data_IF_985731880923
#
_entry.id   IF_985731880923
#
_cell.length_a   1.000
_cell.length_b   1.000
_cell.length_c   1.000
_cell.angle_alpha   90.00
_cell.angle_beta   90.00
_cell.angle_gamma   90.00
#
_symmetry.space_group_name_H-M   'P 1'
#
loop_
_entity.id
_entity.type
_entity.pdbx_description
1 polymer ?
#
# COMPACT_ATOMS: atom_id res chain seq x y z
N UNK A 1 -17.98 66.80 -6.06
CA UNK A 1 -18.39 65.77 -5.74
C UNK A 1 -18.12 64.56 -6.69
N UNK A 2 -17.89 63.47 -5.59
CA UNK A 2 -17.11 62.57 -5.93
C UNK A 2 -17.11 61.61 -7.03
N UNK A 3 -15.52 61.50 -7.89
CA UNK A 3 -15.96 60.06 -7.96
C UNK A 3 -15.40 59.02 -7.38
N UNK A 4 -16.40 58.08 -7.44
CA UNK A 4 -16.31 56.83 -7.00
C UNK A 4 -15.44 55.79 -8.11
N UNK A 5 -13.78 55.93 -7.36
CA UNK A 5 -13.38 54.62 -7.70
C UNK A 5 -13.59 53.57 -7.54
N UNK A 6 -13.69 52.46 -7.81
CA UNK A 6 -14.32 50.89 -7.93
C UNK A 6 -13.28 49.82 -7.19
N UNK A 7 -13.28 49.12 -6.34
CA UNK A 7 -12.11 48.33 -6.09
C UNK A 7 -11.55 47.61 -6.82
N UNK A 8 -10.27 47.66 -7.23
CA UNK A 8 -9.27 47.02 -8.52
C UNK A 8 -9.52 45.57 -7.60
N UNK A 9 -10.39 44.77 -8.26
CA UNK A 9 -10.20 42.90 -7.90
C UNK A 9 -8.59 42.63 -8.10
N UNK A 10 -7.86 42.37 -7.06
CA UNK A 10 -6.61 41.91 -7.10
C UNK A 10 -7.11 39.88 -7.51
N UNK A 11 -7.24 40.05 -8.55
CA UNK A 11 -6.52 38.53 -9.25
C UNK A 11 -5.21 38.33 -8.17
N UNK A 12 -5.20 37.25 -7.33
CA UNK A 12 -4.55 36.20 -7.29
C UNK A 12 -4.10 35.75 -7.85
N UNK A 13 -2.88 35.60 -8.81
CA UNK A 13 -1.92 34.68 -9.74
C UNK A 13 -1.76 33.63 -8.45
N UNK A 14 -2.66 32.62 -8.60
CA UNK A 14 -1.67 31.04 -7.95
C UNK A 14 -1.10 30.96 -8.80
N UNK A 15 0.01 30.61 -8.23
CA UNK A 15 1.72 30.34 -8.48
C UNK A 15 0.99 28.52 -9.38
N UNK A 16 1.36 28.47 -10.05
CA UNK A 16 1.30 27.11 -11.17
C UNK A 16 2.04 25.80 -10.15
N UNK A 17 1.22 24.82 -9.96
CA UNK A 17 1.59 23.56 -8.86
C UNK A 17 3.10 23.08 -9.74
N UNK A 18 3.87 22.66 -8.94
CA UNK A 18 5.17 22.32 -9.60
C UNK A 18 5.07 20.70 -8.53
N UNK A 19 5.29 19.93 -10.18
CA UNK A 19 5.29 18.74 -10.48
C UNK A 19 5.76 18.04 -9.82
N UNK A 20 5.71 16.82 -9.02
CA UNK A 20 6.42 15.60 -7.99
C UNK A 20 7.27 15.10 -8.62
N UNK A 21 8.69 15.07 -8.30
CA UNK A 21 9.80 13.75 -8.93
C UNK A 21 9.23 12.83 -8.71
N UNK A 22 8.62 12.14 -9.33
CA UNK A 22 8.32 10.51 -8.90
C UNK A 22 9.60 9.87 -8.80
N UNK A 23 10.54 10.38 -8.95
CA UNK A 23 11.91 9.35 -8.96
C UNK A 23 12.27 8.97 -7.68
N UNK A 24 12.12 9.76 -6.69
CA UNK A 24 12.24 10.20 -5.38
C UNK A 24 11.59 8.95 -4.21
N UNK A 25 10.21 8.28 -5.46
CA UNK A 25 9.72 7.17 -4.33
C UNK A 25 10.39 5.99 -4.63
N UNK A 26 10.02 5.03 -3.59
CA UNK A 26 10.35 3.38 -3.31
C UNK A 26 10.07 3.14 -5.36
N UNK A 27 10.98 1.98 -5.51
CA UNK A 27 11.37 1.66 -7.00
C UNK A 27 12.63 0.56 -7.09
N UNK A 28 12.62 -0.39 -8.28
CA UNK A 28 13.68 -0.94 -8.54
C UNK A 28 15.28 -0.40 -8.16
N UNK A 29 15.37 0.57 -8.02
CA UNK A 29 16.62 1.77 -7.94
C UNK A 29 17.32 1.04 -6.26
N UNK A 30 15.78 1.09 -5.42
CA UNK A 30 16.29 1.59 -3.58
C UNK A 30 15.11 0.62 -2.85
N UNK A 31 14.77 -0.31 -3.71
CA UNK A 31 13.54 -1.37 -3.06
C UNK A 31 14.44 -2.62 -3.23
N UNK A 32 14.07 -3.65 -2.54
CA UNK A 32 14.72 -5.43 -3.02
C UNK A 32 15.91 -5.72 -2.33
N UNK A 33 16.79 -6.69 -2.28
CA UNK A 33 18.15 -6.86 -2.99
C UNK A 33 18.78 -5.74 -2.82
N UNK A 34 19.79 -5.49 -2.55
CA UNK A 34 20.98 -4.49 -2.70
C UNK A 34 21.96 -4.77 -3.46
N UNK A 35 21.68 -3.69 -4.33
CA UNK A 35 23.07 -4.22 -5.61
C UNK A 35 24.04 -4.62 -5.33
N UNK A 36 24.45 -5.61 -5.51
CA UNK A 36 25.90 -6.23 -5.15
C UNK A 36 25.79 -7.22 -4.34
N UNK A 37 24.82 -7.46 -3.28
CA UNK A 37 24.80 -8.58 -2.67
C UNK A 37 25.04 -9.88 -3.06
N UNK A 38 25.69 -10.46 -2.34
CA UNK A 38 25.94 -12.09 -2.60
C UNK A 38 24.89 -12.96 -1.62
N UNK A 39 24.09 -13.62 -2.20
CA UNK A 39 23.16 -14.18 -1.85
C UNK A 39 23.73 -16.02 -1.90
N UNK A 40 23.31 -16.27 -0.27
CA UNK A 40 23.63 -17.75 0.22
C UNK A 40 22.40 -18.81 -0.17
N UNK A 41 22.32 -19.76 -0.38
CA UNK A 41 21.35 -20.57 -0.31
C UNK A 41 20.75 -20.62 1.19
N UNK A 42 19.48 -20.80 1.59
CA UNK A 42 18.80 -21.17 3.22
C UNK A 42 18.77 -22.60 3.03
N UNK A 43 19.15 -23.25 4.20
CA UNK A 43 18.97 -24.56 4.49
C UNK A 43 18.23 -24.47 5.76
N UNK A 44 17.80 -23.46 6.20
CA UNK A 44 16.98 -23.15 7.60
C UNK A 44 15.32 -23.81 7.10
N UNK A 45 14.43 -24.13 8.71
CA UNK A 45 13.34 -24.67 8.25
C UNK A 45 12.53 -23.27 7.59
N UNK A 46 11.40 -23.55 7.00
CA UNK A 46 10.23 -22.72 6.64
C UNK A 46 9.45 -22.74 7.25
N UNK A 47 9.25 -22.82 8.16
CA UNK A 47 8.06 -22.75 9.73
C UNK A 47 9.23 -22.39 10.64
N UNK A 48 9.08 -20.77 10.82
CA UNK A 48 10.39 -20.39 11.78
C UNK A 48 9.76 -20.50 13.39
N UNK A 49 10.20 -20.93 13.69
CA UNK A 49 9.37 -21.15 15.24
C UNK A 49 10.42 -20.71 16.27
N UNK A 50 11.31 -20.47 16.10
CA UNK A 50 12.65 -19.78 17.35
C UNK A 50 12.74 -18.32 17.00
N UNK A 51 12.68 -17.98 18.40
CA UNK A 51 12.28 -16.24 18.37
C UNK A 51 13.69 -15.62 17.89
N UNK A 52 13.55 -14.80 17.83
CA UNK A 52 14.72 -13.65 16.72
C UNK A 52 15.82 -14.56 15.81
N UNK A 53 15.25 -15.71 14.57
CA UNK A 53 15.55 -15.85 13.88
C UNK A 53 16.02 -14.68 12.79
N UNK A 54 17.22 -14.79 12.43
CA UNK A 54 17.56 -14.15 11.44
C UNK A 54 18.13 -14.87 9.67
N UNK A 55 17.27 -14.70 9.19
CA UNK A 55 17.33 -14.66 7.62
C UNK A 55 18.35 -13.59 6.78
N UNK A 56 19.80 -13.84 6.98
CA UNK A 56 20.26 -12.37 5.91
C UNK A 56 21.14 -12.89 4.85
N UNK A 57 20.73 -11.92 3.84
CA UNK A 57 21.67 -12.25 2.49
C UNK A 57 21.45 -14.18 2.08
N UNK A 58 20.28 -14.20 2.00
CA UNK A 58 19.68 -15.84 1.95
C UNK A 58 18.67 -15.96 0.40
N UNK A 59 18.99 -16.63 -0.37
CA UNK A 59 17.83 -17.12 -1.63
C UNK A 59 17.01 -18.31 -0.49
N UNK A 60 16.21 -17.84 -0.08
CA UNK A 60 14.88 -18.49 0.19
C UNK A 60 13.84 -19.29 -0.56
N UNK A 61 13.73 -20.67 -1.18
CA UNK A 61 13.08 -21.89 -2.29
C UNK A 61 12.19 -22.24 -1.64
N UNK A 62 11.47 -21.70 -0.55
CA UNK A 62 10.09 -22.21 0.33
C UNK A 62 8.94 -20.71 0.99
N UNK A 63 8.00 -20.82 0.97
CA UNK A 63 7.27 -19.86 1.57
C UNK A 63 7.87 -19.97 3.17
N UNK A 64 7.72 -18.65 3.84
CA UNK A 64 8.21 -18.43 4.97
C UNK A 64 6.26 -18.42 5.64
N UNK A 65 6.46 -19.41 7.13
CA UNK A 65 5.45 -19.22 8.07
C UNK A 65 6.23 -18.50 9.29
N UNK A 66 5.79 -17.37 9.53
CA UNK A 66 6.95 -16.83 10.89
C UNK A 66 5.71 -17.59 12.12
N UNK A 67 5.90 -17.89 13.09
CA UNK A 67 4.97 -18.76 14.39
C UNK A 67 6.01 -18.11 15.33
N UNK A 68 7.23 -17.37 15.37
CA UNK A 68 8.07 -16.77 16.96
C UNK A 68 7.87 -15.29 16.51
N UNK A 69 7.93 -14.49 17.91
CA UNK A 69 8.24 -13.18 17.83
C UNK A 69 9.87 -12.91 17.49
N UNK A 70 9.55 -11.65 17.15
CA UNK A 70 11.05 -10.94 16.72
C UNK A 70 12.28 -11.71 15.31
N UNK A 71 11.43 -12.46 14.56
CA UNK A 71 12.23 -12.71 13.23
C UNK A 71 12.66 -11.82 12.31
N UNK A 72 13.86 -11.43 11.94
CA UNK A 72 14.63 -10.08 10.94
C UNK A 72 14.87 -11.26 9.71
N UNK A 73 14.32 -10.56 8.43
CA UNK A 73 14.48 -10.97 7.01
C UNK A 73 15.81 -10.01 6.60
N UNK A 74 16.44 -9.96 6.30
CA UNK A 74 17.19 -9.04 5.42
C UNK A 74 17.93 -9.10 4.43
N UNK A 75 17.97 -8.48 3.47
CA UNK A 75 19.14 -8.89 1.99
C UNK A 75 18.80 -9.54 1.21
N UNK A 76 17.66 -10.37 1.37
CA UNK A 76 17.09 -11.59 1.03
C UNK A 76 15.95 -11.35 -0.24
N UNK A 77 15.84 -12.86 -0.97
CA UNK A 77 14.85 -13.10 -1.83
C UNK A 77 14.51 -14.62 -1.16
N UNK A 78 12.95 -14.08 -1.06
CA UNK A 78 11.55 -15.55 -0.45
C UNK A 78 10.49 -15.40 -1.07
N UNK A 79 9.68 -16.62 -1.28
CA UNK A 79 8.58 -16.40 -1.50
C UNK A 79 7.49 -15.85 -0.31
N UNK A 80 6.37 -16.57 -0.93
CA UNK A 80 5.42 -15.78 0.04
C UNK A 80 5.69 -15.96 1.66
N UNK A 81 5.03 -14.77 2.42
CA UNK A 81 5.44 -14.84 3.93
C UNK A 81 4.38 -14.37 5.02
N UNK A 82 3.58 -15.64 5.58
CA UNK A 82 2.61 -15.75 6.55
C UNK A 82 3.50 -15.43 8.23
N UNK A 83 2.58 -14.18 8.67
CA UNK A 83 2.48 -14.03 10.01
C UNK A 83 1.39 -14.03 10.68
N UNK A 84 0.74 -15.12 10.65
CA UNK A 84 -0.72 -15.82 11.07
C UNK A 84 -1.02 -15.93 13.05
N UNK A 85 0.45 -16.45 13.28
CA UNK A 85 0.54 -16.97 14.78
C UNK A 85 0.58 -15.93 16.03
N UNK A 86 -0.39 -16.08 17.19
CA UNK A 86 -0.55 -15.01 17.71
C UNK A 86 0.81 -14.54 18.53
N UNK A 87 1.43 -13.74 18.79
CA UNK A 87 2.65 -13.27 19.66
C UNK A 87 3.93 -13.65 18.45
N UNK A 88 3.40 -13.78 17.16
CA UNK A 88 4.99 -13.77 16.11
C UNK A 88 4.70 -12.34 15.78
N UNK A 89 6.10 -11.66 14.80
CA UNK A 89 6.60 -10.85 14.86
C UNK A 89 7.55 -10.41 13.84
N UNK A 90 7.81 -10.10 12.42
CA UNK A 90 8.22 -9.89 11.71
C UNK A 90 8.58 -8.69 11.12
N UNK A 91 10.28 -8.20 11.10
CA UNK A 91 10.78 -7.50 10.59
C UNK A 91 11.46 -7.21 9.48
N UNK A 92 11.32 -7.04 7.87
CA UNK A 92 11.62 -7.43 6.90
C UNK A 92 12.18 -5.99 6.14
N UNK A 93 13.43 -5.74 5.79
CA UNK A 93 14.21 -4.95 5.10
C UNK A 93 15.24 -5.27 4.19
N UNK A 94 15.22 -4.61 2.76
CA UNK A 94 16.23 -4.39 1.97
C UNK A 94 15.82 -6.23 1.03
N UNK A 95 14.84 -6.30 0.89
CA UNK A 95 14.26 -7.89 0.61
C UNK A 95 13.80 -7.76 -0.52
N UNK A 96 13.20 -9.00 -1.53
CA UNK A 96 12.67 -9.05 -2.82
C UNK A 96 11.68 -10.95 -1.83
N UNK A 97 9.96 -10.26 -1.81
CA UNK A 97 9.63 -11.18 -1.90
C UNK A 97 8.55 -11.49 -2.96
N UNK A 98 8.40 -12.44 -3.71
CA UNK A 98 7.66 -12.86 -5.00
C UNK A 98 7.01 -13.54 -4.38
N UNK A 99 5.54 -13.51 -4.21
CA UNK A 99 4.10 -14.32 -4.01
C UNK A 99 4.18 -15.09 -4.91
N UNK A 100 4.50 -15.05 -6.06
CA UNK A 100 4.39 -16.18 -7.51
C UNK A 100 2.76 -16.03 -7.67
N UNK A 101 1.95 -17.38 -7.91
CA UNK A 101 0.52 -17.53 -8.31
C UNK A 101 -0.06 -17.47 -7.18
N UNK A 102 0.13 -17.53 -6.24
CA UNK A 102 -0.25 -17.67 -4.89
C UNK A 102 -1.65 -16.65 -5.26
N UNK A 103 -3.34 -17.08 -4.28
CA UNK A 103 -4.13 -16.48 -4.57
C UNK A 103 -4.68 -16.13 -3.18
N UNK A 104 -3.34 -15.67 -2.33
CA UNK A 104 -3.05 -14.60 -1.13
C UNK A 104 -2.20 -13.91 -1.19
N UNK A 105 -1.99 -12.88 -0.17
CA UNK A 105 -0.96 -12.18 -0.04
C UNK A 105 -0.07 -12.53 -0.24
N UNK A 106 1.46 -11.88 -0.97
CA UNK A 106 2.81 -12.31 -0.93
C UNK A 106 3.59 -11.85 0.48
N UNK A 107 2.49 -11.39 1.30
CA UNK A 107 3.08 -10.97 2.91
C UNK A 107 1.69 -10.67 3.34
N UNK A 108 1.27 -11.58 4.85
CA UNK A 108 0.44 -11.09 5.52
C UNK A 108 0.82 -11.53 7.02
N UNK A 109 0.56 -11.82 7.86
CA UNK A 109 -1.34 -10.50 8.17
C UNK A 109 -0.78 -10.29 9.12
N UNK A 110 -0.29 -10.29 10.40
CA UNK A 110 0.04 -8.85 11.28
C UNK A 110 1.45 -8.88 11.90
N UNK A 111 1.42 -7.67 12.82
CA UNK A 111 2.85 -7.46 13.14
C UNK A 111 4.01 -7.34 12.69
N UNK A 112 3.73 -6.94 11.34
CA UNK A 112 5.00 -6.72 10.04
C UNK A 112 4.92 -5.66 10.24
N UNK A 113 6.78 -4.95 10.02
CA UNK A 113 7.29 -3.94 9.47
C UNK A 113 8.43 -4.78 8.47
N UNK A 114 7.78 -3.63 7.34
CA UNK A 114 8.68 -3.66 5.88
C UNK A 114 9.47 -2.34 5.86
N UNK A 115 10.64 -2.39 5.69
CA UNK A 115 11.18 -1.72 4.85
C UNK A 115 12.06 -1.83 3.84
N UNK A 116 11.87 -1.00 2.46
CA UNK A 116 12.65 -0.76 1.58
C UNK A 116 12.54 -2.01 0.63
N UNK A 117 11.27 -3.20 1.24
CA UNK A 117 11.02 -4.07 0.18
C UNK A 117 10.41 -4.00 -1.27
N UNK A 118 10.92 -4.64 -1.83
CA UNK A 118 10.23 -5.18 -3.19
C UNK A 118 9.43 -6.08 -3.40
N UNK A 119 7.99 -6.07 -3.25
CA UNK A 119 6.91 -7.20 -2.88
C UNK A 119 5.89 -7.23 -4.56
N UNK A 120 6.05 -8.40 -5.06
CA UNK A 120 5.37 -8.86 -6.39
C UNK A 120 4.58 -10.16 -6.07
N UNK A 121 3.90 -10.44 -6.96
CA UNK A 121 3.62 -11.70 -7.08
C UNK A 121 2.06 -11.67 -6.04
N UNK A 122 1.73 -12.94 -6.16
CA UNK A 122 0.58 -13.34 -4.63
C UNK A 122 -0.85 -12.02 -5.55
N UNK A 123 -1.97 -12.38 -4.61
CA UNK A 123 -3.37 -11.79 -5.43
C UNK A 123 -3.25 -9.93 -4.82
N UNK A 124 -2.67 -10.19 -3.63
CA UNK A 124 -2.20 -9.08 -3.12
C UNK A 124 -0.86 -9.24 -2.49
N UNK A 125 -0.02 -7.58 -2.89
CA UNK A 125 1.44 -7.38 -2.82
C UNK A 125 1.37 -7.76 -0.90
N UNK A 126 0.89 -7.17 -0.05
CA UNK A 126 0.71 -7.13 1.50
C UNK A 126 -1.00 -7.07 1.67
N UNK A 127 -1.41 -7.93 2.78
CA UNK A 127 -2.22 -7.75 3.37
C UNK A 127 -2.08 -8.08 4.86
N UNK A 128 -2.05 -6.95 5.62
CA UNK A 128 -1.57 -6.56 7.08
C UNK A 128 -2.97 -5.83 7.98
N UNK A 129 -3.05 -6.35 8.76
CA UNK A 129 -3.63 -5.71 10.39
C UNK A 129 -3.84 -7.00 11.23
N UNK A 130 -3.14 -6.62 12.63
CA UNK A 130 -3.40 -5.48 12.90
C UNK A 130 -1.59 -5.13 13.23
N UNK A 131 -1.00 -3.58 13.50
CA UNK A 131 0.84 -3.32 14.10
C UNK A 131 1.03 -3.35 12.51
N UNK A 132 0.78 -2.88 11.59
CA UNK A 132 1.87 -3.09 10.41
C UNK A 132 2.53 -1.70 10.06
N UNK A 133 3.34 -1.99 9.69
CA UNK A 133 4.12 -0.66 9.37
C UNK A 133 5.08 -1.33 7.81
N UNK A 134 4.14 -0.27 6.99
CA UNK A 134 5.20 -0.59 5.78
C UNK A 134 5.87 0.80 5.06
N UNK A 135 7.00 1.13 4.98
CA UNK A 135 8.03 2.02 4.47
C UNK A 135 8.88 1.96 3.73
N UNK A 136 8.82 2.83 3.08
CA UNK A 136 9.94 3.37 1.41
C UNK A 136 9.87 2.20 0.68
N UNK A 137 8.75 1.03 0.84
CA UNK A 137 8.49 -0.19 -0.19
C UNK A 137 7.34 0.05 -1.72
N UNK A 138 8.35 -0.97 -2.21
CA UNK A 138 7.58 -1.05 -3.63
C UNK A 138 6.46 -2.59 -3.78
N UNK A 139 5.06 -1.92 -4.24
CA UNK A 139 4.15 -2.98 -4.03
C UNK A 139 4.00 -3.17 -5.71
N UNK A 140 3.70 -3.85 -5.92
CA UNK A 140 3.37 -4.26 -7.69
C UNK A 140 3.39 -5.54 -8.28
N UNK A 141 2.75 -5.68 -9.64
CA UNK A 141 3.03 -7.15 -10.17
C UNK A 141 2.37 -8.21 -9.26
N UNK A 142 0.74 -7.81 -9.16
CA UNK A 142 0.20 -9.08 -9.16
C UNK A 142 0.08 -10.01 -10.23
N UNK A 143 -0.44 -11.08 -9.63
CA UNK A 143 -0.96 -12.09 -10.53
C UNK A 143 -2.50 -12.60 -9.96
N UNK A 144 -3.14 -12.28 -11.52
CA UNK A 144 -4.45 -12.78 -11.91
C UNK A 144 -4.66 -14.11 -12.52
N UNK A 145 -4.89 -14.86 -11.63
CA UNK A 145 -5.60 -16.16 -12.22
C UNK A 145 -6.63 -16.51 -13.23
N UNK A 146 -6.61 -17.06 -14.28
CA UNK A 146 -7.34 -16.46 -15.49
C UNK A 146 -8.93 -17.00 -15.23
N UNK A 147 -9.83 -16.40 -15.50
CA UNK A 147 -10.93 -16.18 -15.84
C UNK A 147 -11.33 -16.65 -13.82
N UNK A 148 -10.92 -15.92 -13.02
CA UNK A 148 -11.33 -16.19 -11.88
C UNK A 148 -11.64 -15.01 -10.77
N UNK A 149 -12.53 -14.63 -10.25
CA UNK A 149 -13.42 -13.59 -9.91
C UNK A 149 -12.64 -13.06 -8.68
N UNK A 150 -11.29 -12.59 -8.66
CA UNK A 150 -10.16 -12.32 -7.88
C UNK A 150 -10.39 -10.72 -7.73
N UNK A 151 -9.77 -9.88 -6.09
CA UNK A 151 -10.19 -9.00 -6.16
C UNK A 151 -8.61 -8.64 -5.98
N UNK A 152 -7.42 -8.33 -6.34
CA UNK A 152 -6.15 -8.36 -6.43
C UNK A 152 -5.93 -6.62 -5.89
N UNK A 153 -4.76 -5.95 -5.11
CA UNK A 153 -4.11 -4.88 -4.43
C UNK A 153 -2.75 -5.06 -4.02
N UNK A 154 -2.46 -3.82 -4.62
CA UNK A 154 -1.15 -3.29 -3.69
C UNK A 154 -0.97 -3.69 -2.36
N UNK A 155 -1.57 -3.22 -1.07
CA UNK A 155 -2.14 -3.69 -0.18
C UNK A 155 -3.43 -3.44 0.04
N UNK A 156 -3.50 -3.97 0.78
CA UNK A 156 -5.22 -4.60 1.38
C UNK A 156 -5.21 -4.59 2.83
N UNK A 157 -6.60 -4.41 3.53
CA UNK A 157 -7.11 -4.57 4.83
C UNK A 157 -8.68 -4.82 4.80
N UNK A 158 -8.93 -5.90 5.74
CA UNK A 158 -10.34 -6.01 5.65
C UNK A 158 -10.69 -5.94 7.17
N UNK A 159 -10.52 -4.89 7.68
CA UNK A 159 -11.22 -4.44 9.17
C UNK A 159 -9.48 -4.38 10.57
N UNK A 160 -9.47 -4.20 11.65
CA UNK A 160 -8.78 -4.38 12.45
C UNK A 160 -7.96 -2.54 12.38
N UNK A 161 -7.14 -2.19 12.92
CA UNK A 161 -6.64 -1.25 13.25
C UNK A 161 -5.03 -1.04 13.37
N UNK A 162 -4.10 0.33 13.59
CA UNK A 162 -2.38 0.31 13.37
C UNK A 162 -1.54 -0.45 12.41
N UNK A 163 -1.97 0.70 11.45
CA UNK A 163 -1.14 0.26 10.23
C UNK A 163 -0.61 1.78 9.42
N UNK A 164 0.73 1.64 9.39
CA UNK A 164 1.01 2.90 8.39
C UNK A 164 1.80 2.78 7.52
N UNK A 165 1.39 3.01 6.43
CA UNK A 165 1.91 3.27 5.13
C UNK A 165 2.42 4.36 4.36
N UNK A 166 4.40 4.26 4.69
CA UNK A 166 4.70 5.86 4.53
C UNK A 166 5.44 5.45 3.36
N UNK A 167 5.36 6.88 2.53
CA UNK A 167 6.82 6.92 1.76
C UNK A 167 6.51 5.28 0.49
N UNK A 168 5.84 4.87 0.45
CA UNK A 168 6.03 3.85 -0.51
C UNK A 168 5.47 4.27 -2.09
N UNK A 169 5.88 2.89 -2.88
CA UNK A 169 4.96 3.17 -4.02
C UNK A 169 4.27 1.94 -4.14
N UNK A 170 2.70 1.99 -4.61
CA UNK A 170 1.73 1.03 -4.69
C UNK A 170 1.12 1.38 -5.58
N UNK A 171 0.94 0.50 -6.53
CA UNK A 171 0.08 -0.35 -7.81
C UNK A 171 -0.52 -1.94 -7.89
N UNK A 172 -1.85 -1.62 -7.95
CA UNK A 172 -2.01 -2.70 -9.11
C UNK A 172 -2.18 -2.70 -10.27
N UNK A 173 -1.06 -3.50 -11.42
CA UNK A 173 -0.69 -3.39 -12.30
C UNK A 173 -1.29 -4.36 -13.29
N UNK A 174 -2.28 -5.16 -12.99
CA UNK A 174 -2.65 -6.35 -13.71
C UNK A 174 -4.04 -6.09 -14.89
N UNK A 175 -4.02 -6.06 -15.33
CA UNK A 175 -5.48 -6.24 -16.51
C UNK A 175 -6.20 -6.97 -15.99
N UNK A 176 -7.70 -6.44 -16.13
CA UNK A 176 -8.69 -7.40 -15.89
C UNK A 176 -9.12 -7.96 -16.78
N UNK A 177 -9.71 -8.93 -16.76
CA UNK A 177 -10.06 -10.00 -17.53
C UNK A 177 -11.31 -10.31 -17.84
N UNK A 178 -12.38 -9.50 -17.11
CA UNK A 178 -13.63 -9.57 -16.51
C UNK A 178 -14.22 -10.23 -15.46
N UNK A 179 -13.18 -11.21 -15.52
CA UNK A 179 -13.81 -12.22 -14.35
C UNK A 179 -13.55 -11.29 -13.10
N UNK A 180 -12.24 -11.10 -13.46
CA UNK A 180 -11.35 -10.66 -11.83
C UNK A 180 -10.37 -9.70 -12.26
N UNK A 181 -9.86 -8.91 -11.33
CA UNK A 181 -9.00 -7.97 -11.83
C UNK A 181 -8.39 -6.83 -10.43
N UNK A 182 -7.70 -5.98 -11.03
CA UNK A 182 -7.38 -4.82 -9.42
C UNK A 182 -8.83 -4.50 -8.51
N UNK A 183 -8.69 -4.29 -7.86
CA UNK A 183 -9.69 -3.85 -6.82
C UNK A 183 -8.77 -1.92 -6.69
N UNK A 184 -7.81 -1.41 -6.64
CA UNK A 184 -6.97 -0.74 -5.89
C UNK A 184 -5.65 -1.14 -5.95
N UNK A 185 -5.03 0.19 -6.28
CA UNK A 185 -3.56 0.46 -5.34
C UNK A 185 -3.06 0.14 -3.72
N UNK A 186 -4.25 0.77 -3.04
CA UNK A 186 -4.36 0.40 -1.51
C UNK A 186 -5.36 0.40 -0.95
N UNK A 187 -6.48 -0.46 -0.16
CA UNK A 187 -7.75 -0.70 0.00
C UNK A 187 -7.36 -0.69 1.45
N UNK A 188 -8.92 -0.29 2.06
CA UNK A 188 -9.28 -0.90 3.14
C UNK A 188 -11.20 -1.24 3.79
N UNK A 189 -10.81 -1.88 4.35
CA UNK A 189 -12.79 -1.97 3.91
C UNK A 189 -12.80 -2.92 5.54
N UNK A 190 -14.11 -2.26 5.84
CA UNK A 190 -14.51 -2.82 7.45
C UNK A 190 -15.46 -4.18 7.07
N UNK A 191 -14.87 -5.27 6.37
CA UNK A 191 -15.70 -6.80 6.81
C UNK A 191 -15.66 -7.58 8.29
N UNK A 192 -14.64 -7.53 8.75
CA UNK A 192 -14.54 -8.27 9.78
C UNK A 192 -14.52 -7.55 11.18
N UNK A 193 -13.62 -6.50 11.17
CA UNK A 193 -14.05 -5.41 12.40
C UNK A 193 -14.18 -3.90 12.09
N UNK A 194 -14.00 -3.38 12.93
CA UNK A 194 -13.47 -1.60 12.90
C UNK A 194 -12.62 -1.46 12.13
N UNK A 195 -12.89 -0.08 11.46
CA UNK A 195 -11.29 0.51 11.31
C UNK A 195 -11.07 1.92 11.95
N UNK A 196 -9.68 1.50 12.70
CA UNK A 196 -9.30 2.50 13.24
C UNK A 196 -7.66 3.16 13.34
N UNK A 197 -7.24 3.80 12.85
CA UNK A 197 -5.63 4.05 13.45
C UNK A 197 -5.10 3.84 11.78
N UNK A 198 -5.02 4.11 10.71
CA UNK A 198 -4.82 4.15 9.35
C UNK A 198 -4.36 5.47 9.05
N UNK A 199 -2.73 4.82 8.65
CA UNK A 199 -1.88 6.60 8.14
C UNK A 199 -1.65 6.09 7.01
N UNK A 200 -2.22 7.15 6.07
CA UNK A 200 -1.47 6.82 4.28
C UNK A 200 -0.66 8.22 4.47
N UNK A 201 0.69 7.80 4.52
CA UNK A 201 1.32 9.47 4.56
C UNK A 201 2.40 9.69 3.74
N UNK A 202 2.84 10.27 2.66
CA UNK A 202 3.74 10.47 1.52
C UNK A 202 3.76 9.43 0.69
N UNK A 203 2.94 8.40 0.21
CA UNK A 203 2.68 7.43 -1.00
C UNK A 203 3.12 7.85 -1.86
N UNK A 204 3.30 7.14 -2.99
CA UNK A 204 2.67 7.50 -4.88
C UNK A 204 1.80 5.72 -4.74
N UNK A 205 0.99 6.63 -4.92
CA UNK A 205 -0.58 5.88 -6.10
C UNK A 205 -0.61 5.55 -7.22
N UNK A 206 0.48 4.96 -8.11
CA UNK A 206 0.24 4.70 -9.52
C UNK A 206 -1.27 4.24 -9.68
N UNK A 207 -1.50 4.54 -11.48
CA UNK A 207 -2.62 4.45 -12.13
C UNK A 207 -2.95 2.85 -12.09
N UNK A 208 -3.94 2.47 -12.10
CA UNK A 208 -4.42 0.92 -11.73
C UNK A 208 -5.43 1.14 -12.93
N UNK A 209 -5.43 0.19 -13.81
CA UNK A 209 -6.63 -0.13 -14.84
C UNK A 209 -7.44 -0.81 -13.68
N UNK A 210 -7.84 -1.04 -12.17
CA UNK A 210 -9.15 -1.00 -11.29
C UNK A 210 -10.25 0.25 -11.49
N UNK A 211 -10.94 0.23 -10.57
CA UNK A 211 -11.72 0.98 -9.92
C UNK A 211 -11.51 2.47 -9.88
N UNK A 212 -11.02 2.24 -8.75
CA UNK A 212 -10.20 3.35 -7.72
C UNK A 212 -9.00 3.13 -7.43
N UNK A 213 -7.98 3.96 -7.30
CA UNK A 213 -6.51 3.82 -6.78
C UNK A 213 -6.70 3.67 -5.09
N UNK A 214 -7.49 4.27 -4.38
CA UNK A 214 -7.34 3.52 -3.38
C UNK A 214 -8.46 4.17 -2.83
N UNK A 215 -8.90 3.23 -1.42
CA UNK A 215 -10.51 3.49 -0.75
C UNK A 215 -9.99 3.10 0.93
N UNK A 216 -10.72 4.28 1.88
CA UNK A 216 -10.63 4.80 2.75
C UNK A 216 -11.66 3.91 3.89
N UNK A 217 -12.43 3.16 3.44
CA UNK A 217 -13.20 2.46 4.63
C UNK A 217 -14.60 2.83 4.95
N UNK A 218 -15.24 3.99 4.41
CA UNK A 218 -16.59 4.15 4.80
C UNK A 218 -17.26 3.79 3.89
N UNK A 219 -18.17 2.68 4.33
CA UNK A 219 -19.32 2.19 3.57
C UNK A 219 -20.37 1.41 4.38
N UNK A 220 -21.16 1.85 4.86
CA UNK A 220 -22.21 1.99 5.75
C UNK A 220 -22.68 0.19 4.70
N UNK A 221 -22.92 0.12 4.24
CA UNK A 221 -23.44 -1.67 3.59
C UNK A 221 -22.53 -2.56 3.90
N UNK A 222 -21.00 -2.50 4.95
CA UNK A 222 -20.49 -3.38 5.02
C UNK A 222 -20.58 -3.16 6.81
N UNK A 223 -20.07 -4.73 7.22
CA UNK A 223 -20.63 -4.39 8.89
C UNK A 223 -20.30 -4.20 9.56
N UNK A 224 -18.94 -3.08 9.30
CA UNK A 224 -17.58 -2.63 10.50
C UNK A 224 -17.56 -0.95 9.30
N UNK A 225 -18.50 -1.07 8.06
CA UNK A 225 -17.60 0.23 7.82
C UNK A 225 -18.08 1.36 7.67
N UNK A 226 -19.49 1.85 8.66
CA UNK A 226 -20.16 3.15 8.86
C UNK A 226 -19.54 3.84 9.20
N UNK A 227 -18.38 3.95 10.27
CA UNK A 227 -17.59 4.56 11.00
C UNK A 227 -16.28 4.58 11.27
N UNK A 228 -15.45 4.53 10.21
CA UNK A 228 -14.16 4.42 10.15
C UNK A 228 -13.44 5.52 10.44
N UNK A 229 -12.58 5.42 11.67
CA UNK A 229 -11.91 6.76 12.61
C UNK A 229 -10.67 6.67 12.43
N UNK A 230 -9.96 7.97 12.71
CA UNK A 230 -8.46 8.20 12.65
C UNK A 230 -7.74 7.45 11.75
N UNK A 231 -8.46 7.98 10.18
CA UNK A 231 -8.06 7.81 9.18
C UNK A 231 -6.95 9.22 8.37
N UNK A 232 -5.73 8.59 8.50
CA UNK A 232 -4.64 9.62 8.09
C UNK A 232 -4.43 9.88 7.08
N UNK A 233 -5.12 10.53 5.88
CA UNK A 233 -4.34 10.49 4.39
C UNK A 233 -3.46 11.72 4.48
N UNK A 234 -2.29 11.86 4.11
CA UNK A 234 -2.07 12.89 4.20
C UNK A 234 -0.26 12.53 2.72
N UNK A 235 -0.39 14.34 2.14
CA UNK A 235 1.38 14.14 1.32
C UNK A 235 1.19 12.97 0.40
N UNK A 236 0.14 12.30 0.10
CA UNK A 236 0.30 11.50 -1.10
C UNK A 236 0.45 11.78 -2.29
N UNK A 237 0.84 11.20 -3.15
CA UNK A 237 0.79 11.18 -5.07
C UNK A 237 -0.18 10.60 -5.33
N UNK A 238 -0.82 10.88 -6.36
CA UNK A 238 -1.46 10.10 -7.57
C UNK A 238 -0.83 9.96 -8.64
N UNK A 239 -0.93 9.15 -9.64
CA UNK A 239 -1.22 9.50 -11.04
C UNK A 239 -2.01 9.47 -11.85
N UNK A 240 -2.11 10.32 -13.03
CA UNK A 240 -3.34 9.65 -13.76
C UNK A 240 -2.60 8.85 -14.76
N UNK A 241 -3.40 7.32 -15.45
CA UNK A 241 -3.25 6.70 -16.29
C UNK A 241 -3.83 7.43 -17.94
N UNK A 242 -3.90 6.36 -18.93
CA UNK A 242 -3.95 6.62 -19.75
C UNK A 242 -5.85 6.93 -20.56
N UNK A 243 -6.53 7.22 -19.23
CA UNK A 243 -7.84 8.08 -19.53
C UNK A 243 -8.30 9.46 -18.62
N UNK A 244 -7.23 9.55 -18.26
CA UNK A 244 -6.61 10.86 -17.47
C UNK A 244 -7.70 10.64 -15.69
N UNK A 245 -7.31 9.44 -14.81
CA UNK A 245 -7.37 9.06 -13.91
C UNK A 245 -6.70 8.16 -13.41
N UNK A 246 -6.92 7.87 -12.13
CA UNK A 246 -6.13 7.20 -11.44
C UNK A 246 -6.72 5.51 -11.47
N UNK A 247 -7.55 5.25 -11.39
CA UNK A 247 -8.60 4.36 -11.60
C UNK A 247 -9.37 4.74 -12.67
N UNK A 248 -10.34 3.72 -13.48
CA UNK A 248 -11.70 3.89 -14.10
C UNK A 248 -12.52 4.70 -13.66
N UNK A 249 -13.00 4.71 -12.66
CA UNK A 249 -14.07 5.45 -11.70
C UNK A 249 -13.14 7.04 -10.75
N UNK A 250 -12.20 7.24 -10.42
CA UNK A 250 -11.23 8.08 -9.88
C UNK A 250 -10.36 8.04 -9.00
N UNK A 251 -9.88 8.63 -8.39
CA UNK A 251 -8.37 8.61 -7.37
C UNK A 251 -8.56 8.07 -6.26
N UNK A 252 -9.87 8.09 -5.67
CA UNK A 252 -9.99 7.76 -4.00
C UNK A 252 -11.44 7.07 -4.04
N UNK A 253 -12.32 6.80 -2.97
CA UNK A 253 -13.36 6.41 -2.45
C UNK A 253 -13.69 6.39 -1.06
N UNK A 254 -14.79 6.32 -0.65
CA UNK A 254 -14.63 5.76 0.89
C UNK A 254 -13.72 6.21 1.96
N UNK A 255 -13.43 7.90 1.84
CA UNK A 255 -12.84 8.55 2.95
C UNK A 255 -14.35 9.30 3.39
N UNK A 256 -14.24 9.11 4.79
CA UNK A 256 -15.14 10.10 5.73
C UNK A 256 -14.82 11.39 6.62
N UNK A 257 -15.10 12.38 5.98
CA UNK A 257 -14.38 13.64 6.23
C UNK A 257 -14.97 14.26 7.39
N UNK A 258 -15.74 13.42 8.08
CA UNK A 258 -16.77 13.88 9.03
C UNK A 258 -16.48 12.79 10.15
N UNK A 259 -15.51 11.97 9.90
CA UNK A 259 -15.08 10.92 10.74
C UNK A 259 -14.16 11.68 11.96
N UNK A 260 -14.60 10.73 13.41
CA UNK A 260 -13.81 11.35 13.99
C UNK A 260 -11.76 10.97 14.07
N UNK A 261 -10.96 12.15 14.27
CA UNK A 261 -9.77 11.94 13.66
C UNK A 261 -9.26 11.71 12.05
N UNK A 262 -10.49 11.50 11.20
CA UNK A 262 -10.02 11.90 9.98
C UNK A 262 -9.57 12.54 9.75
N UNK A 263 -8.07 12.21 8.52
CA UNK A 263 -7.41 13.87 7.54
C UNK A 263 -7.01 13.84 6.75
N UNK A 264 -7.52 14.64 6.00
CA UNK A 264 -6.87 14.44 4.56
C UNK A 264 -6.29 15.96 4.35
N UNK A 265 -4.84 15.53 4.16
CA UNK A 265 -4.30 17.19 3.90
C UNK A 265 -3.03 17.08 2.68
N UNK A 266 -2.82 17.86 2.24
CA UNK A 266 -0.87 17.69 1.13
C UNK A 266 -1.34 17.11 0.25
N UNK A 267 -2.61 16.13 -0.33
CA UNK A 267 -2.45 15.30 -1.27
C UNK A 267 -2.62 16.09 -2.46
N UNK A 268 -1.84 15.34 -3.16
CA UNK A 268 -1.71 16.23 -4.93
C UNK A 268 -1.59 14.93 -5.94
N UNK A 269 -2.08 15.62 -7.07
CA UNK A 269 -1.36 14.63 -8.69
C UNK A 269 -0.08 15.06 -8.78
N UNK A 270 0.25 14.10 -9.55
CA UNK A 270 1.46 14.33 -10.24
C UNK A 270 2.19 15.72 -10.84
N UNK A 271 1.33 16.07 -11.24
CA UNK A 271 1.77 17.86 -11.36
C UNK A 271 1.60 18.52 -10.64
N UNK A 272 1.84 18.14 -9.32
CA UNK A 272 1.69 19.22 -7.76
C UNK A 272 0.01 19.39 -7.96
N UNK A 273 -1.05 19.46 -8.53
CA UNK A 273 -2.25 20.05 -8.32
C UNK A 273 -2.72 19.37 -7.18
N UNK A 274 -3.57 19.86 -6.53
CA UNK A 274 -4.40 19.44 -5.42
C UNK A 274 -5.38 18.30 -5.73
N UNK A 275 -5.15 17.46 -4.74
CA UNK A 275 -5.93 15.86 -4.71
C UNK A 275 -6.73 16.04 -4.16
N UNK A 276 -8.44 16.07 -4.10
CA UNK A 276 -9.47 16.28 -2.99
C UNK A 276 -10.11 14.91 -3.14
N UNK A 277 -10.18 14.91 -1.84
CA UNK A 277 -10.82 13.01 -1.09
C UNK A 277 -12.40 13.51 -2.41
N UNK A 278 -12.80 12.27 -2.39
CA UNK A 278 -13.90 11.46 -2.72
C UNK A 278 -14.60 10.50 -2.26
#
# INVERSE_FOLDING_TARGET
>A
MLIALGPDAVQSSEVPPIPVDLSSFPGPGNTGVPKGTVLAPYDGPCDITEPNTVIDARSVECDLFVKAPGVRITRSTTGRIEVDTPGASLTIEDSLVDGGRWKGPAIGFSDVTARRVDVRGGQTSIQCTPNCLIEDSWLHGQYLQPGQPQHLGGFLSNGWHDVTLRHNTIVCDVEDDKEGGCSGSAQIYGDFAVLTRFTFERNLFLATPGGYCTSFGYNPGKPFGSNPTFIVVTGNVWTRGPNGKCGSYGPTTSFDPGGEGNVWSGNVWEDGSVMVAQ
#
